data_IF_890441438456
#
_entry.id   IF_890441438456
#
_cell.length_a   1.000
_cell.length_b   1.000
_cell.length_c   1.000
_cell.angle_alpha   90.00
_cell.angle_beta   90.00
_cell.angle_gamma   90.00
#
_symmetry.space_group_name_H-M   'P 1'
#
loop_
_entity.id
_entity.type
_entity.pdbx_description
1 polymer ?
#
# COMPACT_ATOMS: atom_id res chain seq x y z
N UNK A 1 17.96 30.27 -19.61
CA UNK A 1 17.99 29.56 -18.58
C UNK A 1 17.23 29.26 -17.45
N UNK A 2 16.66 27.90 -17.23
CA UNK A 2 15.23 27.52 -16.67
C UNK A 2 14.48 26.63 -16.57
N UNK A 3 14.34 26.25 -17.86
CA UNK A 3 13.17 25.16 -17.90
C UNK A 3 13.74 23.86 -17.87
N UNK A 4 15.08 23.50 -17.35
CA UNK A 4 15.54 22.14 -16.85
C UNK A 4 15.75 22.16 -15.50
N UNK A 5 15.54 22.96 -14.92
CA UNK A 5 15.57 22.75 -13.31
C UNK A 5 14.32 22.93 -12.92
N UNK A 6 13.37 22.49 -13.13
CA UNK A 6 12.19 21.87 -12.73
C UNK A 6 11.75 20.96 -12.78
N UNK A 7 12.27 20.22 -13.70
CA UNK A 7 11.95 18.76 -14.06
C UNK A 7 13.08 17.41 -12.83
N UNK A 8 14.01 18.43 -12.28
CA UNK A 8 14.91 17.72 -11.14
C UNK A 8 14.69 18.02 -10.10
N UNK A 9 13.73 18.13 -9.59
CA UNK A 9 12.76 18.38 -8.15
C UNK A 9 11.51 17.21 -7.96
N UNK A 10 11.51 16.21 -8.85
CA UNK A 10 10.36 15.65 -8.54
C UNK A 10 10.89 14.34 -8.25
N UNK A 11 12.23 13.92 -8.42
CA UNK A 11 12.63 12.99 -7.71
C UNK A 11 13.20 12.23 -6.63
N UNK A 12 13.03 13.07 -5.56
CA UNK A 12 13.57 12.32 -4.58
C UNK A 12 12.46 12.53 -3.22
N UNK A 13 10.73 12.50 -3.44
CA UNK A 13 10.16 12.42 -2.50
C UNK A 13 10.26 10.87 -2.64
N UNK A 14 10.80 10.09 -1.45
CA UNK A 14 11.24 8.65 -0.70
C UNK A 14 9.29 8.43 -0.52
N UNK A 15 8.80 7.40 -0.67
CA UNK A 15 7.40 7.29 -0.96
C UNK A 15 7.32 6.39 0.13
N UNK A 16 6.87 6.72 1.43
CA UNK A 16 6.96 6.16 3.10
C UNK A 16 5.16 5.33 3.08
N UNK A 17 5.14 4.16 2.87
CA UNK A 17 4.00 3.49 2.61
C UNK A 17 4.05 2.99 4.49
N UNK A 18 2.49 3.50 4.89
CA UNK A 18 2.00 2.97 6.06
C UNK A 18 1.03 1.60 5.90
N UNK A 19 1.37 0.92 5.97
CA UNK A 19 0.89 -0.23 6.04
C UNK A 19 -0.09 -0.86 7.21
N UNK A 20 -1.38 -1.41 7.32
CA UNK A 20 -2.14 -1.34 8.94
C UNK A 20 -2.92 -3.06 8.29
N UNK A 21 -2.14 -4.14 9.02
CA UNK A 21 -3.24 -5.52 9.21
C UNK A 21 -4.24 -5.08 10.04
N UNK A 22 -5.25 -5.20 8.71
CA UNK A 22 -6.89 -5.60 9.19
C UNK A 22 -7.36 -6.29 10.36
N UNK A 23 -6.79 -7.98 10.13
CA UNK A 23 -7.15 -8.78 11.16
C UNK A 23 -6.09 -8.37 12.48
N UNK A 24 -5.31 -7.72 12.76
CA UNK A 24 -4.39 -7.34 14.14
C UNK A 24 -5.07 -6.11 14.56
N UNK A 25 -5.44 -5.10 13.49
CA UNK A 25 -5.79 -3.85 13.85
C UNK A 25 -7.38 -3.60 14.89
N UNK A 26 -7.15 -3.33 16.21
CA UNK A 26 -8.45 -3.30 16.89
C UNK A 26 -8.33 -1.94 17.51
N UNK A 27 -9.03 -0.89 16.75
CA UNK A 27 -8.95 0.54 17.33
C UNK A 27 -9.97 0.76 18.73
N UNK A 28 -11.14 -0.17 18.69
CA UNK A 28 -11.60 -0.13 19.58
C UNK A 28 -11.42 -0.80 21.35
N UNK A 29 -10.16 -1.54 21.45
CA UNK A 29 -9.63 -2.46 22.21
C UNK A 29 -7.90 -1.85 22.65
N UNK A 30 -7.44 -0.90 21.71
CA UNK A 30 -6.38 -0.48 21.65
C UNK A 30 -5.98 0.95 22.42
N UNK A 31 -7.19 1.66 22.72
CA UNK A 31 -7.31 2.93 23.02
C UNK A 31 -6.29 3.70 22.74
N UNK A 32 -6.07 3.33 21.20
CA UNK A 32 -5.72 4.74 20.05
C UNK A 32 -4.44 5.05 20.22
N UNK A 33 -3.41 4.09 20.52
CA UNK A 33 -2.12 4.78 20.68
C UNK A 33 -1.53 5.04 19.70
N UNK A 34 -1.77 4.74 18.63
CA UNK A 34 -0.89 5.41 17.44
C UNK A 34 -1.50 6.85 17.20
N UNK A 35 -2.78 6.86 18.13
CA UNK A 35 -2.71 8.71 16.94
C UNK A 35 -2.72 9.13 18.35
N UNK A 36 -2.60 8.95 19.70
CA UNK A 36 -2.07 9.59 21.05
C UNK A 36 -0.87 9.69 20.40
N UNK A 37 0.13 8.80 20.26
CA UNK A 37 1.73 8.83 20.40
C UNK A 37 2.54 9.79 19.27
N UNK A 38 1.69 10.13 17.91
CA UNK A 38 1.96 10.26 16.74
C UNK A 38 2.44 12.13 16.72
N UNK A 39 3.56 12.23 16.76
CA UNK A 39 4.23 13.75 16.91
C UNK A 39 3.01 14.73 15.48
N UNK A 40 3.29 13.84 14.57
CA UNK A 40 2.43 14.95 13.51
C UNK A 40 0.54 15.06 13.87
N UNK A 41 -0.05 13.85 14.76
CA UNK A 41 -1.25 14.40 15.24
C UNK A 41 -1.43 15.12 16.55
N UNK A 42 -0.13 15.30 17.21
CA UNK A 42 -0.04 16.66 18.48
C UNK A 42 0.16 17.42 17.55
N UNK A 43 0.66 17.91 16.67
CA UNK A 43 0.94 19.48 15.94
C UNK A 43 -0.18 19.57 15.07
N UNK A 44 -1.51 18.98 15.57
CA UNK A 44 -3.02 19.60 15.25
C UNK A 44 -3.07 18.99 13.24
N UNK A 45 -2.42 18.16 12.72
CA UNK A 45 -2.54 17.23 11.28
C UNK A 45 -3.26 16.24 11.65
N UNK A 46 -4.47 15.88 10.79
CA UNK A 46 -4.98 14.75 10.74
C UNK A 46 -4.07 13.43 10.18
N UNK A 47 -2.65 13.11 10.53
CA UNK A 47 -2.06 12.36 9.82
C UNK A 47 -2.80 10.39 10.17
N UNK A 48 -3.07 10.73 11.24
CA UNK A 48 -3.97 9.47 11.73
C UNK A 48 -5.22 9.62 12.05
N UNK A 49 -6.01 8.79 11.33
CA UNK A 49 -7.59 8.78 11.40
C UNK A 49 -8.31 7.71 11.89
N UNK A 50 -8.75 7.51 12.61
CA UNK A 50 -9.62 6.56 13.37
C UNK A 50 -11.30 7.07 13.14
N UNK A 51 -11.91 6.44 12.60
CA UNK A 51 -13.73 7.01 12.69
C UNK A 51 -14.10 5.83 13.71
N UNK A 52 -15.19 6.27 14.32
CA UNK A 52 -16.06 5.33 15.17
C UNK A 52 -16.97 3.81 14.68
N UNK A 53 -16.44 3.62 13.25
CA UNK A 53 -17.44 2.58 12.93
C UNK A 53 -16.08 1.86 11.96
N UNK A 54 -15.24 2.48 11.75
CA UNK A 54 -13.90 1.69 10.67
C UNK A 54 -13.22 0.63 11.83
N UNK A 55 -13.29 -0.28 11.21
CA UNK A 55 -12.50 -1.73 11.78
C UNK A 55 -10.36 -1.63 11.68
N UNK A 56 -10.25 -0.31 11.25
CA UNK A 56 -8.67 -0.20 11.32
C UNK A 56 -8.85 1.09 11.29
N UNK A 57 -7.64 1.24 11.58
CA UNK A 57 -6.62 2.70 11.75
C UNK A 57 -6.14 3.55 10.20
N UNK A 58 -6.74 4.60 9.46
CA UNK A 58 -5.97 5.09 8.67
C UNK A 58 -4.89 5.88 8.70
N UNK A 59 -3.54 5.40 7.62
CA UNK A 59 -2.31 6.37 8.08
C UNK A 59 -2.04 7.10 7.00
N UNK A 60 -2.28 8.49 6.86
CA UNK A 60 -1.80 9.65 5.90
C UNK A 60 -0.10 9.16 5.30
N UNK A 61 -0.05 8.95 4.13
CA UNK A 61 1.05 8.70 3.47
C UNK A 61 1.75 10.07 2.57
N UNK A 62 1.52 11.06 2.74
CA UNK A 62 1.87 12.31 2.34
C UNK A 62 1.75 13.02 3.65
N UNK A 63 1.13 13.20 5.09
CA UNK A 63 1.43 13.70 5.98
C UNK A 63 2.47 12.87 7.03
N UNK A 64 2.58 12.01 6.95
CA UNK A 64 3.62 11.14 7.44
C UNK A 64 4.54 11.02 7.47
N UNK A 65 5.58 11.96 8.36
CA UNK A 65 7.00 11.72 8.47
C UNK A 65 8.11 10.61 8.24
N UNK A 66 7.07 9.84 9.00
CA UNK A 66 7.97 7.77 9.21
C UNK A 66 8.64 7.61 10.50
N UNK A 67 8.38 8.60 11.42
CA UNK A 67 9.07 8.66 13.16
C UNK A 67 9.47 7.13 13.53
N UNK A 68 8.33 6.41 13.36
CA UNK A 68 8.11 4.93 13.64
C UNK A 68 7.47 4.74 14.75
N UNK A 69 7.20 5.69 15.51
CA UNK A 69 6.63 5.74 16.81
C UNK A 69 5.64 4.62 17.15
N UNK A 70 4.21 4.89 15.72
CA UNK A 70 3.25 4.47 16.37
C UNK A 70 3.70 3.05 15.47
N UNK A 71 4.65 2.37 15.38
CA UNK A 71 4.92 0.93 15.41
C UNK A 71 5.15 0.40 16.68
N UNK A 72 6.35 1.14 17.47
CA UNK A 72 6.81 0.51 18.86
C UNK A 72 5.64 0.55 19.58
N UNK A 73 4.19 1.55 19.61
CA UNK A 73 3.56 1.91 20.71
C UNK A 73 2.39 1.21 20.26
N UNK A 74 1.95 0.29 18.96
CA UNK A 74 1.01 -0.59 18.77
C UNK A 74 1.12 -1.91 20.00
N UNK A 75 -0.18 -2.33 20.56
CA UNK A 75 0.27 -2.72 21.43
C UNK A 75 -0.52 -4.57 20.73
N UNK A 76 -0.72 -4.48 19.15
CA UNK A 76 -1.02 -5.47 18.37
C UNK A 76 0.05 -5.67 17.33
N UNK A 77 1.24 -4.55 16.99
CA UNK A 77 2.02 -4.94 15.86
C UNK A 77 1.20 -4.26 14.44
N UNK A 78 0.27 -3.81 14.89
CA UNK A 78 -0.34 -3.97 13.13
C UNK A 78 0.01 -3.12 12.30
N UNK A 79 0.80 -2.36 12.50
CA UNK A 79 1.04 -0.95 11.45
C UNK A 79 2.77 -1.63 11.62
N UNK A 80 3.11 -0.91 10.21
CA UNK A 80 4.38 -1.51 9.63
C UNK A 80 4.42 -0.02 8.87
N UNK A 81 5.57 0.78 8.60
CA UNK A 81 5.96 1.80 8.05
C UNK A 81 7.33 1.05 6.94
N UNK A 82 7.25 1.51 5.85
CA UNK A 82 8.58 0.90 4.90
C UNK A 82 8.17 2.04 4.09
N UNK A 83 9.92 2.52 4.76
CA UNK A 83 10.23 3.38 3.14
C UNK A 83 10.35 3.08 2.05
N UNK A 84 9.92 3.42 1.28
CA UNK A 84 10.13 2.74 -0.43
C UNK A 84 10.94 4.26 -1.17
N UNK A 85 11.85 3.76 -1.99
CA UNK A 85 12.76 4.32 -3.13
C UNK A 85 11.98 4.86 -3.65
N UNK A 86 11.53 6.55 -3.92
CA UNK A 86 10.94 6.92 -5.05
C UNK A 86 10.45 6.25 -6.39
N UNK A 87 11.51 5.94 -6.92
CA UNK A 87 11.55 4.91 -8.13
C UNK A 87 10.40 4.10 -8.33
N UNK A 88 10.13 3.34 -7.20
CA UNK A 88 9.39 2.56 -7.05
C UNK A 88 7.66 2.25 -7.35
N UNK A 89 7.08 3.80 -6.39
CA UNK A 89 5.53 4.26 -6.68
C UNK A 89 5.30 4.16 -7.93
N UNK A 90 6.13 4.73 -9.39
CA UNK A 90 5.32 4.42 -10.33
C UNK A 90 4.89 3.42 -10.93
N UNK A 91 5.31 2.16 -10.46
CA UNK A 91 5.21 0.99 -10.80
C UNK A 91 3.89 0.21 -10.13
N UNK A 92 3.44 0.74 -9.47
CA UNK A 92 2.19 -0.15 -8.92
C UNK A 92 1.24 -0.57 -9.50
N UNK A 93 1.74 -1.87 -9.32
CA UNK A 93 0.34 -2.64 -10.53
C UNK A 93 -1.19 -3.10 -9.91
N UNK A 94 -0.97 -2.90 -8.25
CA UNK A 94 -2.00 -3.15 -8.08
C UNK A 94 -2.16 -3.09 -6.12
N UNK A 95 -3.13 -2.19 -6.30
CA UNK A 95 -3.34 -2.05 -4.59
C UNK A 95 -5.08 -2.55 -3.69
N UNK A 96 -4.89 -3.41 -2.40
CA UNK A 96 -6.22 -3.87 -2.38
C UNK A 96 -7.16 -2.84 -2.13
N UNK A 97 -6.24 -1.63 -1.26
CA UNK A 97 -6.94 -0.26 -0.42
C UNK A 97 -5.87 0.60 -0.02
N UNK A 98 -6.23 1.47 0.69
CA UNK A 98 -5.78 2.64 1.38
C UNK A 98 -5.05 2.11 2.66
N UNK A 99 -3.77 2.29 2.67
CA UNK A 99 -2.79 1.54 3.88
C UNK A 99 -2.89 0.05 3.77
N UNK A 100 -2.85 -0.20 2.39
CA UNK A 100 -2.34 -2.19 2.66
C UNK A 100 -1.70 -2.20 1.24
N UNK A 101 -1.15 -3.27 1.33
CA UNK A 101 -0.07 -3.88 0.82
C UNK A 101 -0.36 -3.61 -1.05
N UNK A 102 0.42 -3.04 -1.59
CA UNK A 102 1.34 -2.38 -3.09
C UNK A 102 1.72 -3.69 -3.71
N UNK A 103 1.23 -3.78 -4.76
CA UNK A 103 1.91 -5.51 -5.75
C UNK A 103 2.77 -4.28 -6.75
N UNK A 104 3.86 -4.23 -6.92
CA UNK A 104 4.73 -3.62 -7.53
C UNK A 104 5.77 -4.53 -8.91
N UNK A 105 5.49 -4.06 -9.89
CA UNK A 105 5.90 -4.30 -11.29
C UNK A 105 5.57 -6.24 -11.22
N UNK A 106 5.26 -6.82 -12.34
CA UNK A 106 5.05 -8.15 -12.36
C UNK A 106 6.00 -8.95 -13.40
N UNK A 107 6.18 -10.15 -12.92
CA UNK A 107 7.32 -11.09 -13.69
C UNK A 107 6.17 -10.97 -15.24
N UNK A 108 7.16 -11.13 -16.29
CA UNK A 108 6.73 -11.51 -17.64
C UNK A 108 7.32 -12.53 -17.92
N UNK A 109 6.52 -13.52 -17.82
CA UNK A 109 6.60 -15.11 -18.41
C UNK A 109 6.78 -14.99 -19.75
N UNK A 110 8.18 -16.35 -20.19
CA UNK A 110 8.53 -16.85 -21.61
C UNK A 110 8.06 -18.04 -21.76
N UNK A 111 7.69 -18.32 -23.32
CA UNK A 111 7.55 -19.67 -23.46
C UNK A 111 8.75 -20.26 -23.40
N UNK A 112 8.38 -21.34 -23.00
CA UNK A 112 9.81 -22.79 -23.04
C UNK A 112 10.21 -22.36 -22.10
N UNK A 113 10.46 -21.75 -20.70
CA UNK A 113 10.61 -21.88 -20.20
C UNK A 113 10.03 -21.99 -18.68
N UNK A 114 10.56 -22.57 -17.19
CA UNK A 114 9.85 -22.48 -16.11
C UNK A 114 10.20 -21.35 -15.11
N UNK A 115 9.08 -20.18 -14.60
CA UNK A 115 9.60 -19.15 -14.19
C UNK A 115 9.43 -19.43 -12.68
N UNK A 116 10.86 -19.25 -12.23
CA UNK A 116 10.32 -19.25 -10.41
C UNK A 116 10.13 -18.01 -9.75
N UNK A 117 9.47 -18.41 -9.26
CA UNK A 117 9.07 -16.79 -8.10
C UNK A 117 9.44 -16.86 -6.62
N UNK A 118 10.43 -16.34 -6.32
CA UNK A 118 10.99 -16.80 -4.76
C UNK A 118 10.86 -15.40 -4.45
N UNK A 119 10.92 -15.55 -3.19
CA UNK A 119 10.77 -14.56 -1.91
C UNK A 119 9.89 -14.51 -0.61
N UNK A 120 9.97 -13.67 0.28
CA UNK A 120 9.41 -14.10 1.33
C UNK A 120 7.97 -13.72 1.53
N UNK A 121 7.75 -14.74 2.81
CA UNK A 121 6.36 -14.39 2.40
C UNK A 121 5.43 -13.26 2.73
N UNK A 122 4.28 -12.92 1.96
CA UNK A 122 3.87 -11.49 2.25
C UNK A 122 4.38 -10.48 1.09
N UNK A 123 5.17 -10.65 0.16
CA UNK A 123 5.92 -9.99 -0.55
C UNK A 123 4.68 -9.89 -1.97
N UNK A 124 3.84 -10.78 -2.02
CA UNK A 124 2.73 -10.76 -3.07
C UNK A 124 2.93 -11.52 -4.38
N UNK A 125 3.69 -12.86 -3.70
CA UNK A 125 3.90 -13.66 -5.24
C UNK A 125 2.81 -14.35 -5.84
N UNK A 126 1.81 -14.88 -4.64
CA UNK A 126 0.70 -15.48 -4.94
C UNK A 126 -0.72 -14.08 -5.29
N UNK A 127 -0.29 -12.91 -4.86
CA UNK A 127 -0.98 -11.83 -5.96
C UNK A 127 -0.67 -11.85 -7.25
N UNK A 128 0.88 -12.40 -8.07
CA UNK A 128 1.22 -11.87 -9.27
C UNK A 128 0.70 -12.87 -9.96
N UNK A 129 0.79 -13.76 -9.39
CA UNK A 129 0.13 -14.97 -10.15
C UNK A 129 -1.48 -15.06 -10.11
N UNK A 130 -2.18 -14.45 -8.97
CA UNK A 130 -3.92 -14.62 -9.73
C UNK A 130 -3.96 -13.30 -10.92
N UNK A 131 -3.05 -12.02 -10.82
CA UNK A 131 -3.15 -11.31 -11.86
C UNK A 131 -2.42 -11.92 -12.98
N UNK A 132 -1.36 -12.51 -13.45
CA UNK A 132 -1.01 -13.57 -14.56
C UNK A 132 -1.94 -14.07 -14.70
N UNK A 133 -3.12 -14.96 -14.19
CA UNK A 133 -4.23 -15.88 -14.51
C UNK A 133 -5.33 -15.63 -14.48
N UNK A 134 -4.81 -14.24 -14.93
CA UNK A 134 -6.70 -13.24 -14.96
C UNK A 134 -7.76 -13.08 -14.00
N UNK A 135 -7.35 -13.69 -12.78
CA UNK A 135 -8.17 -14.25 -12.13
C UNK A 135 -7.98 -12.79 -10.94
N UNK A 136 -7.29 -12.05 -11.12
CA UNK A 136 -7.45 -10.65 -10.39
C UNK A 136 -6.66 -9.44 -11.24
N UNK A 137 -7.92 -8.73 -11.73
CA UNK A 137 -7.41 -7.28 -12.40
C UNK A 137 -6.80 -6.42 -11.53
N UNK A 138 -5.43 -5.98 -12.48
CA UNK A 138 -4.64 -4.76 -11.72
C UNK A 138 -5.29 -3.58 -11.86
N UNK A 139 -4.84 -2.75 -10.60
CA UNK A 139 -5.81 -1.45 -10.50
C UNK A 139 -4.73 -0.44 -10.79
N UNK A 140 -3.54 -0.33 -11.02
CA UNK A 140 -2.64 0.23 -10.83
C UNK A 140 -2.68 1.60 -9.61
N UNK A 141 -2.94 1.23 -8.20
CA UNK A 141 -3.27 1.75 -7.79
C UNK A 141 -4.19 2.70 -7.34
N UNK A 142 -5.48 2.61 -8.14
CA UNK A 142 -6.39 3.07 -8.16
C UNK A 142 -7.46 2.33 -7.61
N UNK A 143 -7.48 2.03 -5.88
CA UNK A 143 -8.70 1.32 -5.34
C UNK A 143 -9.70 1.82 -5.02
N UNK A 144 -10.22 3.04 -5.22
CA UNK A 144 -11.29 3.18 -5.01
C UNK A 144 -12.61 2.88 -5.87
N UNK A 145 -12.03 2.42 -7.20
CA UNK A 145 -12.85 2.43 -8.30
C UNK A 145 -13.53 0.86 -7.89
N UNK A 146 -13.06 0.27 -6.87
CA UNK A 146 -13.36 -1.15 -7.07
C UNK A 146 -14.67 -1.37 -6.18
N UNK A 147 -16.11 -0.53 -6.08
CA UNK A 147 -16.81 -0.90 -4.91
C UNK A 147 -17.72 -1.80 -5.97
N UNK A 148 -17.80 -2.15 -7.00
CA UNK A 148 -18.75 -2.72 -7.79
C UNK A 148 -18.76 -2.49 -9.63
N UNK A 149 -18.27 -4.13 -9.88
CA UNK A 149 -18.11 -4.74 -11.13
C UNK A 149 -17.82 -5.81 -11.05
N UNK A 150 -19.73 -6.55 -10.71
CA UNK A 150 -19.83 -8.17 -11.07
C UNK A 150 -19.47 -8.31 -12.75
N UNK A 151 -18.70 -9.33 -13.31
CA UNK A 151 -18.53 -9.95 -14.56
C UNK A 151 -18.42 -8.98 -15.35
N UNK A 152 -17.47 -8.86 -16.52
CA UNK A 152 -17.21 -9.01 -17.75
C UNK A 152 -16.46 -9.72 -18.12
N UNK A 153 -17.24 -10.70 -18.94
CA UNK A 153 -17.14 -11.96 -19.53
C UNK A 153 -15.56 -11.83 -19.81
N UNK A 154 -14.68 -12.52 -20.06
CA UNK A 154 -13.34 -12.85 -20.80
C UNK A 154 -14.02 -13.93 -21.76
N UNK A 155 -14.55 -12.97 -23.05
CA UNK A 155 -13.89 -14.61 -24.31
C UNK A 155 -12.85 -14.64 -24.41
N UNK A 156 -12.55 -16.02 -24.23
CA UNK A 156 -11.51 -16.70 -24.67
C UNK A 156 -11.77 -16.85 -26.49
N UNK A 157 -10.12 -16.48 -26.98
CA UNK A 157 -10.82 -17.20 -28.33
C UNK A 157 -10.12 -18.63 -28.14
N UNK A 158 -10.59 -19.04 -28.96
CA UNK A 158 -10.69 -20.74 -29.22
C UNK A 158 -9.32 -21.09 -30.32
#
# INVERSE_FOLDING_TARGET
MNRLRKQQEETDKMTRIAIVEKDRCKPKNCGLACKKSCPVVRMGKQCIVVESNSKMAEISETLCIGCGICVKKCPYEAIKIINLPSNLAKDTTHRFSKNSFKLHRLPTPRTGEVLGLVGTNGIGKSTALKILAGKLKPNLGKFEKHSGCRNLFYHTPA
#
